data_IF_364069095155
#
_entry.id   IF_364069095155
#
_cell.length_a   1.000
_cell.length_b   1.000
_cell.length_c   1.000
_cell.angle_alpha   90.00
_cell.angle_beta   90.00
_cell.angle_gamma   90.00
#
_symmetry.space_group_name_H-M   'P 1'
#
loop_
_entity.id
_entity.type
_entity.pdbx_description
1 polymer ?
#
# COMPACT_ATOMS: atom_id res chain seq x y z
N UNK A 1 3.77 -19.55 41.18
CA UNK A 1 2.81 -19.55 40.17
C UNK A 1 2.19 -18.31 39.33
N UNK A 2 2.48 -18.11 38.26
CA UNK A 2 1.58 -17.23 37.09
C UNK A 2 1.10 -17.42 36.72
N UNK A 3 -0.49 -17.31 36.47
CA UNK A 3 -1.54 -17.22 35.85
C UNK A 3 -1.44 -16.83 34.50
N UNK A 4 -1.33 -17.87 33.71
CA UNK A 4 -1.91 -17.53 32.03
C UNK A 4 -2.77 -16.83 32.22
N UNK A 5 -2.90 -15.40 31.51
CA UNK A 5 -3.75 -14.90 30.75
C UNK A 5 -4.45 -15.97 30.03
N UNK A 6 -6.20 -16.47 30.43
CA UNK A 6 -6.71 -17.55 29.56
C UNK A 6 -6.45 -16.70 28.34
N UNK A 7 -6.26 -18.05 27.16
CA UNK A 7 -6.95 -17.77 26.03
C UNK A 7 -8.38 -18.37 25.74
N UNK A 8 -8.88 -17.31 26.00
CA UNK A 8 -10.65 -17.42 26.05
C UNK A 8 -10.97 -17.48 24.58
N UNK A 9 -10.87 -18.23 23.67
CA UNK A 9 -12.07 -18.66 22.57
C UNK A 9 -13.10 -17.29 22.81
N UNK A 10 -12.97 -16.60 22.20
CA UNK A 10 -14.32 -15.38 22.10
C UNK A 10 -15.05 -16.25 21.39
N UNK A 11 -16.01 -17.57 21.61
CA UNK A 11 -16.99 -17.56 20.98
C UNK A 11 -18.05 -16.43 20.31
N UNK A 12 -18.51 -16.65 19.12
CA UNK A 12 -18.80 -15.45 18.36
C UNK A 12 -19.93 -14.48 18.93
N UNK A 13 -19.03 -13.66 19.87
CA UNK A 13 -20.12 -12.35 20.73
C UNK A 13 -21.00 -12.13 19.22
N UNK A 14 -22.50 -12.53 20.40
CA UNK A 14 -23.63 -11.78 19.40
C UNK A 14 -23.09 -10.35 19.07
N UNK A 15 -24.36 -9.64 17.98
CA UNK A 15 -24.17 -8.10 17.80
C UNK A 15 -24.46 -7.14 19.15
N UNK A 16 -23.63 -6.41 19.67
CA UNK A 16 -23.82 -5.46 20.59
C UNK A 16 -24.20 -4.22 20.18
N UNK A 17 -25.28 -3.94 20.66
CA UNK A 17 -25.84 -2.06 20.74
C UNK A 17 -24.89 -1.79 20.59
N UNK A 18 -25.02 0.07 19.85
CA UNK A 18 -23.67 1.56 20.15
C UNK A 18 -22.78 0.87 19.57
N UNK A 19 -22.26 0.39 18.38
CA UNK A 19 -21.40 -0.24 18.03
C UNK A 19 -21.15 -0.52 16.39
N UNK A 20 -20.37 0.69 16.13
CA UNK A 20 -19.88 0.41 14.41
C UNK A 20 -19.03 -1.31 14.12
N UNK A 21 -19.94 -1.60 12.99
CA UNK A 21 -18.77 -3.32 12.69
C UNK A 21 -18.49 -2.65 11.39
N UNK A 22 -17.18 -3.45 11.26
CA UNK A 22 -16.89 -3.46 9.43
C UNK A 22 -17.08 -4.70 9.17
N UNK A 23 -17.66 -4.80 8.25
CA UNK A 23 -17.79 -6.41 8.11
C UNK A 23 -17.14 -6.75 6.54
N UNK A 24 -16.35 -7.17 6.44
CA UNK A 24 -15.68 -7.86 5.23
C UNK A 24 -16.66 -8.51 4.52
N UNK A 25 -16.76 -8.62 2.85
CA UNK A 25 -17.51 -8.70 2.25
C UNK A 25 -16.37 -10.15 1.15
N UNK A 26 -16.84 -11.00 0.87
CA UNK A 26 -16.48 -11.71 -0.53
C UNK A 26 -15.73 -10.98 -1.62
N UNK A 27 -14.88 -11.60 -2.12
CA UNK A 27 -14.40 -10.86 -3.52
C UNK A 27 -14.71 -11.11 -4.79
N UNK A 28 -15.83 -12.12 -4.43
CA UNK A 28 -16.75 -12.77 -6.09
C UNK A 28 -17.20 -14.21 -5.67
N UNK A 29 -16.18 -14.87 -4.67
CA UNK A 29 -16.67 -16.22 -4.47
C UNK A 29 -17.28 -15.91 -3.26
N UNK A 30 -18.94 -16.38 -3.00
CA UNK A 30 -19.97 -16.45 -1.59
C UNK A 30 -19.41 -17.45 -1.15
N UNK A 31 -18.55 -18.48 -1.40
CA UNK A 31 -18.07 -18.95 0.23
C UNK A 31 -17.03 -18.46 1.11
N UNK A 32 -16.13 -17.43 0.29
CA UNK A 32 -15.34 -16.58 1.32
C UNK A 32 -15.90 -15.78 2.02
N UNK A 33 -17.34 -16.19 2.35
CA UNK A 33 -18.12 -15.32 3.51
C UNK A 33 -18.00 -16.28 5.13
N UNK A 34 -17.48 -15.24 6.22
CA UNK A 34 -16.76 -15.73 7.15
C UNK A 34 -18.35 -16.18 8.35
N UNK A 35 -18.24 -17.13 8.44
CA UNK A 35 -19.13 -17.41 9.69
C UNK A 35 -19.87 -16.23 10.52
N UNK A 36 -18.65 -15.60 10.81
CA UNK A 36 -18.83 -14.38 11.68
C UNK A 36 -19.33 -13.39 11.30
N UNK A 37 -19.15 -13.36 9.85
CA UNK A 37 -19.55 -12.04 8.66
C UNK A 37 -21.19 -12.38 8.88
N UNK A 38 -21.66 -13.40 8.25
CA UNK A 38 -23.04 -13.79 8.28
C UNK A 38 -23.39 -13.41 9.68
N UNK A 39 -22.82 -14.37 10.79
CA UNK A 39 -24.23 -13.77 11.59
C UNK A 39 -24.14 -11.84 12.18
N UNK A 40 -23.01 -11.23 12.23
CA UNK A 40 -23.17 -9.72 12.03
C UNK A 40 -24.06 -9.41 10.93
N UNK A 41 -24.40 -10.08 9.75
CA UNK A 41 -25.53 -9.33 8.93
C UNK A 41 -26.55 -9.91 8.94
N UNK A 42 -26.89 -11.08 9.77
CA UNK A 42 -27.99 -11.30 10.40
C UNK A 42 -28.81 -10.07 11.24
N UNK A 43 -27.84 -9.92 12.22
CA UNK A 43 -28.12 -8.89 13.91
C UNK A 43 -28.34 -7.93 13.66
N UNK A 44 -27.51 -7.02 13.01
CA UNK A 44 -27.24 -5.34 12.87
C UNK A 44 -28.55 -5.11 12.92
N UNK A 45 -29.07 -3.75 13.06
CA UNK A 45 -29.65 -2.89 13.65
C UNK A 45 -29.96 -2.15 12.05
N UNK A 46 -28.61 -1.37 11.38
CA UNK A 46 -28.64 -1.43 10.25
C UNK A 46 -27.71 -1.46 9.38
N UNK A 47 -27.85 -1.88 8.25
CA UNK A 47 -27.22 -2.04 7.60
C UNK A 47 -26.32 -1.15 6.30
N UNK A 48 -25.71 -0.07 6.51
CA UNK A 48 -24.78 0.67 5.59
C UNK A 48 -24.10 -0.30 4.40
N UNK A 49 -23.75 -0.12 3.13
CA UNK A 49 -23.68 -0.86 1.82
C UNK A 49 -23.47 0.21 0.69
N UNK A 50 -22.65 0.21 0.09
CA UNK A 50 -21.79 1.04 -1.11
C UNK A 50 -22.82 0.65 -2.80
N UNK A 51 -23.39 -0.41 -2.60
CA UNK A 51 -24.27 -0.59 -3.74
C UNK A 51 -25.43 -1.64 -2.98
N UNK A 52 -26.72 -1.13 -2.90
CA UNK A 52 -27.39 -1.60 -2.23
C UNK A 52 -27.92 -3.01 -2.75
N UNK A 53 -27.98 -2.72 -4.29
CA UNK A 53 -28.29 -4.06 -5.11
C UNK A 53 -27.32 -4.98 -5.12
N UNK A 54 -26.17 -4.68 -5.01
CA UNK A 54 -24.86 -5.84 -4.54
C UNK A 54 -25.08 -6.51 -3.22
N UNK A 55 -24.69 -5.72 -2.26
CA UNK A 55 -25.55 -6.20 -1.25
C UNK A 55 -26.76 -7.30 -1.08
N UNK A 56 -27.74 -6.86 -1.51
CA UNK A 56 -29.29 -7.52 -1.88
C UNK A 56 -28.79 -8.88 -2.83
N UNK A 57 -27.77 -8.94 -3.53
CA UNK A 57 -28.02 -10.38 -3.69
C UNK A 57 -26.97 -11.35 -2.65
N UNK A 58 -26.20 -10.54 -2.05
CA UNK A 58 -24.93 -12.09 -1.05
C UNK A 58 -26.23 -12.25 0.02
N UNK A 59 -27.02 -10.89 0.70
CA UNK A 59 -27.53 -11.44 2.03
C UNK A 59 -29.15 -12.81 0.93
N UNK A 60 -29.58 -12.50 -0.33
CA UNK A 60 -30.67 -13.75 -0.63
C UNK A 60 -29.61 -14.61 -0.88
N UNK A 61 -28.26 -14.72 -1.38
CA UNK A 61 -27.75 -16.08 -1.67
C UNK A 61 -27.46 -16.91 -0.07
N UNK A 62 -27.35 -15.82 0.92
CA UNK A 62 -27.37 -16.84 2.08
C UNK A 62 -28.65 -16.76 3.04
N UNK A 63 -29.65 -16.22 2.62
CA UNK A 63 -30.98 -16.55 3.09
C UNK A 63 -31.10 -15.48 4.24
N UNK A 64 -30.27 -14.66 4.08
CA UNK A 64 -29.90 -13.52 5.69
C UNK A 64 -31.42 -12.66 5.20
N UNK A 65 -32.63 -12.93 6.39
CA UNK A 65 -33.35 -11.52 6.60
C UNK A 65 -33.18 -9.99 6.11
N UNK A 66 -33.97 -9.11 5.57
CA UNK A 66 -33.62 -8.03 5.61
C UNK A 66 -33.90 -6.98 6.31
N UNK A 67 -33.13 -6.44 7.08
CA UNK A 67 -33.19 -5.36 7.98
C UNK A 67 -32.76 -4.52 7.49
N UNK A 68 -33.07 -2.84 7.81
CA UNK A 68 -32.80 -2.30 6.90
C UNK A 68 -31.84 -1.68 6.63
N UNK A 69 -31.51 -1.16 5.03
CA UNK A 69 -30.13 -1.04 4.43
C UNK A 69 -30.02 0.44 3.80
N UNK A 70 -29.23 0.55 4.08
CA UNK A 70 -29.07 1.98 3.55
C UNK A 70 -27.71 1.90 2.40
N UNK A 71 -28.21 2.79 1.32
CA UNK A 71 -26.92 3.14 0.55
C UNK A 71 -25.70 3.99 1.41
N UNK A 72 -24.54 4.15 1.54
CA UNK A 72 -23.53 4.59 2.02
C UNK A 72 -22.01 4.64 1.43
N UNK A 73 -21.63 5.97 0.28
CA UNK A 73 -20.34 5.66 -0.84
C UNK A 73 -20.32 6.92 -0.66
N UNK A 74 -18.67 7.38 -1.72
CA UNK A 74 -18.16 8.70 -1.60
C UNK A 74 -18.98 9.79 -1.76
N UNK A 75 -20.38 9.79 -2.86
CA UNK A 75 -21.16 10.83 -2.92
C UNK A 75 -22.53 11.46 -2.17
N UNK A 76 -22.67 10.55 -0.84
CA UNK A 76 -23.39 10.74 0.16
C UNK A 76 -23.34 10.12 1.46
N UNK A 77 -22.63 10.07 1.46
CA UNK A 77 -21.40 9.70 3.24
C UNK A 77 -22.05 11.00 4.09
N UNK A 78 -21.51 12.01 3.52
CA UNK A 78 -21.59 13.23 4.28
C UNK A 78 -23.50 13.71 4.54
N UNK A 79 -24.11 13.16 3.82
CA UNK A 79 -25.70 13.57 4.00
C UNK A 79 -26.30 12.33 5.18
N UNK A 80 -25.51 11.13 5.20
CA UNK A 80 -26.12 10.12 6.07
C UNK A 80 -25.46 9.87 7.47
N UNK A 81 -24.23 10.62 7.49
CA UNK A 81 -23.14 10.31 8.80
C UNK A 81 -23.90 11.12 9.75
N UNK A 82 -24.64 12.20 9.65
CA UNK A 82 -25.44 12.46 10.92
C UNK A 82 -26.07 11.34 11.45
N UNK A 83 -26.77 11.35 10.64
CA UNK A 83 -28.32 9.93 11.04
C UNK A 83 -27.81 8.41 11.95
N UNK A 84 -26.58 8.39 11.16
CA UNK A 84 -25.81 7.19 10.92
C UNK A 84 -25.61 7.17 12.38
N UNK A 85 -24.71 8.42 13.14
CA UNK A 85 -24.20 8.38 14.54
C UNK A 85 -24.91 8.78 15.36
N UNK A 86 -26.23 9.00 14.83
CA UNK A 86 -27.38 9.50 16.19
C UNK A 86 -27.63 8.32 16.45
N UNK A 87 -27.92 7.65 15.38
CA UNK A 87 -28.40 6.27 15.88
C UNK A 87 -27.28 5.20 16.71
N UNK A 88 -25.90 5.00 16.60
CA UNK A 88 -24.67 4.66 16.80
C UNK A 88 -24.86 5.12 18.10
N UNK A 89 -25.20 6.41 18.27
CA UNK A 89 -25.40 6.35 20.00
C UNK A 89 -26.31 6.44 20.84
N UNK A 90 -27.56 6.01 19.99
CA UNK A 90 -28.88 5.63 20.59
C UNK A 90 -28.92 4.22 21.05
N UNK A 91 -27.83 3.92 20.62
CA UNK A 91 -27.66 2.19 21.05
C UNK A 91 -28.22 1.41 19.71
N UNK A 92 -28.28 1.96 18.62
CA UNK A 92 -28.20 0.93 17.53
C UNK A 92 -26.84 0.10 17.04
N UNK A 93 -26.71 -1.07 16.68
CA UNK A 93 -25.77 -1.70 16.02
C UNK A 93 -25.81 -1.65 14.72
N UNK A 94 -24.82 -0.95 14.08
CA UNK A 94 -24.38 -0.49 12.37
C UNK A 94 -23.55 -1.05 12.26
N UNK A 95 -23.49 -2.28 10.73
CA UNK A 95 -22.78 -2.94 9.50
C UNK A 95 -22.59 -1.39 9.00
N UNK A 96 -21.22 -2.02 8.49
CA UNK A 96 -20.81 -1.36 7.03
C UNK A 96 -20.42 -2.30 6.33
N UNK A 97 -20.46 -2.31 5.03
CA UNK A 97 -19.98 -3.11 3.74
C UNK A 97 -20.01 -2.46 2.38
N UNK A 98 -18.93 -3.08 1.81
CA UNK A 98 -18.25 -2.49 0.43
C UNK A 98 -19.08 -3.43 -0.43
N UNK A 99 -19.06 -3.11 -1.80
CA UNK A 99 -19.50 -3.98 -2.75
C UNK A 99 -18.26 -5.70 -2.53
N UNK A 100 -17.13 -5.40 -2.62
CA UNK A 100 -16.52 -6.21 -2.11
C UNK A 100 -14.60 -6.10 -0.93
N UNK A 101 -14.30 -7.19 -0.30
CA UNK A 101 -13.69 -7.36 0.52
C UNK A 101 -14.15 -6.45 1.85
N UNK A 102 -12.90 -5.57 2.39
CA UNK A 102 -12.75 -5.17 3.63
C UNK A 102 -13.19 -3.64 3.57
N UNK A 103 -14.57 -2.68 4.37
CA UNK A 103 -14.38 -1.50 4.14
C UNK A 103 -13.65 -0.51 4.72
N UNK A 104 -13.67 0.31 4.20
CA UNK A 104 -12.52 1.64 4.84
C UNK A 104 -11.20 1.27 4.24
N UNK A 105 -11.00 0.56 3.64
CA UNK A 105 -9.22 0.43 3.29
C UNK A 105 -9.28 1.19 1.65
N UNK A 106 -9.59 0.57 0.68
CA UNK A 106 -9.77 1.25 -0.68
C UNK A 106 -11.40 1.94 -1.32
N UNK A 107 -12.46 1.39 -0.12
CA UNK A 107 -13.39 1.76 -0.61
C UNK A 107 -14.10 2.81 0.00
N UNK A 108 -15.25 3.26 0.25
CA UNK A 108 -15.74 4.04 1.47
C UNK A 108 -15.97 3.59 2.89
N UNK A 109 -15.86 4.62 3.55
CA UNK A 109 -16.07 3.91 5.33
C UNK A 109 -15.13 4.81 6.59
N UNK A 110 -13.85 5.19 5.59
CA UNK A 110 -12.66 5.97 6.43
C UNK A 110 -13.51 7.64 7.03
N UNK A 111 -14.36 7.80 6.20
CA UNK A 111 -15.25 9.16 7.63
C UNK A 111 -16.04 8.58 8.87
N UNK A 112 -16.73 7.24 8.01
CA UNK A 112 -17.42 6.82 9.14
C UNK A 112 -16.55 6.36 10.58
N UNK A 113 -15.82 5.79 9.96
CA UNK A 113 -14.91 5.45 11.29
C UNK A 113 -14.40 6.33 12.31
N UNK A 114 -13.78 7.66 11.42
CA UNK A 114 -13.18 8.46 12.10
C UNK A 114 -14.09 9.29 12.56
N UNK A 115 -15.47 9.77 12.20
CA UNK A 115 -16.42 10.52 12.98
C UNK A 115 -17.11 9.83 14.26
N UNK A 116 -16.70 8.03 14.19
CA UNK A 116 -17.24 7.25 15.06
C UNK A 116 -16.05 7.08 16.48
N UNK A 117 -14.86 6.97 15.78
CA UNK A 117 -14.01 6.96 17.00
C UNK A 117 -13.89 8.45 17.57
N UNK A 118 -14.10 9.81 16.84
CA UNK A 118 -14.26 10.85 18.02
C UNK A 118 -15.18 10.97 18.63
N UNK A 119 -16.16 10.24 18.15
CA UNK A 119 -17.26 10.13 19.21
C UNK A 119 -17.34 9.31 20.55
N UNK A 120 -16.37 8.64 20.60
CA UNK A 120 -16.32 7.00 21.70
C UNK A 120 -16.79 5.83 21.15
N UNK A 121 -17.47 5.80 19.86
CA UNK A 121 -18.08 5.10 19.37
C UNK A 121 -17.66 3.77 19.48
N UNK A 122 -17.80 2.74 20.14
CA UNK A 122 -16.76 1.47 19.46
C UNK A 122 -16.99 0.98 18.27
N UNK A 123 -16.14 -0.34 17.91
CA UNK A 123 -15.90 -0.43 17.00
C UNK A 123 -15.63 -2.12 16.89
N UNK A 124 -16.19 -2.37 16.22
CA UNK A 124 -15.77 -4.03 15.71
C UNK A 124 -15.01 -4.51 14.53
N UNK A 125 -14.13 -4.77 14.42
CA UNK A 125 -13.78 -5.16 12.59
C UNK A 125 -14.25 -6.96 12.40
N UNK A 126 -14.82 -6.94 11.96
CA UNK A 126 -14.92 -8.71 11.44
C UNK A 126 -14.21 -8.79 9.97
N UNK A 127 -13.20 -9.41 10.33
CA UNK A 127 -12.35 -9.81 9.56
C UNK A 127 -12.79 -10.71 7.75
N UNK A 128 -12.85 -10.70 6.54
CA UNK A 128 -12.81 -10.95 5.90
C UNK A 128 -11.69 -10.89 4.70
N UNK A 129 -11.90 -11.51 3.49
CA UNK A 129 -11.21 -11.31 1.90
C UNK A 129 -10.63 -10.36 1.89
N UNK A 130 -9.82 -10.05 1.26
CA UNK A 130 -8.96 -8.85 0.77
C UNK A 130 -8.27 -9.21 -0.70
N UNK A 131 -8.57 -8.44 -1.64
CA UNK A 131 -7.45 -8.78 -2.79
C UNK A 131 -6.04 -8.69 -2.48
N UNK A 132 -5.93 -7.47 -2.01
CA UNK A 132 -4.30 -7.05 -1.38
C UNK A 132 -3.35 -8.25 -1.21
N UNK A 133 -4.09 -8.62 0.19
CA UNK A 133 -3.71 -9.46 0.83
C UNK A 133 -3.42 -11.08 0.22
N UNK A 134 -4.74 -11.45 -0.70
CA UNK A 134 -4.29 -12.24 -1.34
C UNK A 134 -3.71 -12.26 -2.56
N UNK A 135 -3.80 -11.32 -3.29
CA UNK A 135 -2.62 -11.03 -4.33
C UNK A 135 -1.13 -11.40 -3.97
N UNK A 136 -0.91 -10.65 -2.80
CA UNK A 136 0.10 -10.79 -1.87
C UNK A 136 0.86 -12.07 -1.81
N UNK A 137 0.08 -13.01 -1.12
CA UNK A 137 0.43 -14.20 -1.17
C UNK A 137 0.42 -15.22 -2.07
N UNK A 138 -0.26 -14.99 -3.12
CA UNK A 138 0.16 -15.34 -4.43
C UNK A 138 1.29 -14.83 -5.35
N UNK A 139 1.83 -13.84 -5.16
CA UNK A 139 2.85 -13.30 -5.62
C UNK A 139 4.45 -13.91 -5.42
N UNK A 140 4.22 -14.63 -3.98
CA UNK A 140 5.65 -14.79 -3.81
C UNK A 140 6.41 -13.95 -3.38
N UNK A 141 6.52 -12.95 -3.18
CA UNK A 141 7.49 -11.94 -3.27
C UNK A 141 7.48 -11.71 -1.77
N UNK A 142 8.76 -10.58 -1.20
CA UNK A 142 8.53 -11.05 0.37
C UNK A 142 8.73 -9.66 0.81
N UNK A 143 8.40 -9.70 2.29
CA UNK A 143 7.79 -8.93 3.56
C UNK A 143 9.09 -7.63 3.55
N UNK A 144 8.48 -6.55 3.74
CA UNK A 144 7.61 -5.61 4.00
C UNK A 144 6.84 -5.49 2.76
N UNK A 145 5.90 -5.16 2.21
CA UNK A 145 4.97 -4.47 1.34
C UNK A 145 4.55 -3.20 1.61
N UNK A 146 4.17 -2.35 0.72
CA UNK A 146 3.35 -0.81 0.51
C UNK A 146 2.09 -1.00 -0.64
N UNK A 147 0.95 -1.00 0.10
CA UNK A 147 -0.29 -1.24 -0.83
C UNK A 147 -0.77 0.12 -0.94
N UNK A 148 -1.10 0.70 -2.23
CA UNK A 148 -1.56 2.12 -2.58
C UNK A 148 -3.16 2.44 -2.80
N UNK A 149 -3.72 1.20 -3.14
CA UNK A 149 -4.54 0.79 -3.72
C UNK A 149 -4.69 1.42 -5.53
N UNK A 150 -5.73 2.89 -5.59
CA UNK A 150 -5.30 3.11 -6.96
C UNK A 150 -4.53 3.96 -7.22
N UNK A 151 -3.70 4.29 -8.28
CA UNK A 151 -3.16 5.43 -8.26
C UNK A 151 -3.50 6.28 -9.12
N UNK A 152 -3.12 7.72 -8.95
CA UNK A 152 -3.81 8.67 -9.05
C UNK A 152 -4.58 8.80 -11.02
N UNK A 153 -5.26 9.06 -11.27
CA UNK A 153 -5.36 8.75 -13.15
C UNK A 153 -4.35 9.67 -13.98
N UNK A 154 -4.08 11.02 -13.53
CA UNK A 154 -3.16 11.85 -14.13
C UNK A 154 -2.67 12.98 -13.22
N UNK A 155 -1.93 13.69 -13.86
CA UNK A 155 -1.43 14.60 -13.73
C UNK A 155 -0.21 14.96 -12.60
N UNK A 156 -0.08 16.09 -11.69
CA UNK A 156 1.25 16.29 -10.73
C UNK A 156 0.91 15.42 -9.51
N UNK A 157 -0.24 14.95 -9.41
CA UNK A 157 -0.12 13.49 -8.29
C UNK A 157 0.06 12.30 -8.82
N UNK A 158 -0.15 12.11 -10.25
CA UNK A 158 0.25 11.09 -10.41
C UNK A 158 1.89 10.71 -10.10
N UNK A 159 2.56 11.82 -10.80
CA UNK A 159 3.56 12.05 -10.83
C UNK A 159 4.61 11.61 -9.67
N UNK A 160 3.91 12.49 -8.65
CA UNK A 160 4.26 12.40 -7.38
C UNK A 160 4.14 10.94 -6.56
N UNK A 161 3.18 10.11 -6.90
CA UNK A 161 3.08 8.83 -6.34
C UNK A 161 4.20 7.95 -6.90
N UNK A 162 4.27 8.27 -8.45
CA UNK A 162 5.69 7.44 -8.81
C UNK A 162 6.83 8.00 -8.65
N UNK A 163 7.10 8.99 -7.99
CA UNK A 163 8.47 9.44 -7.36
C UNK A 163 8.52 8.38 -6.45
N UNK A 164 7.37 8.61 -5.44
CA UNK A 164 7.63 7.80 -4.21
C UNK A 164 7.55 6.28 -4.41
N UNK A 165 7.17 5.78 -5.02
CA UNK A 165 7.60 4.12 -5.19
C UNK A 165 8.48 3.86 -5.89
N UNK A 166 8.99 4.41 -6.96
CA UNK A 166 10.64 4.85 -7.82
C UNK A 166 11.55 5.13 -6.36
N UNK A 167 11.54 5.38 -5.57
CA UNK A 167 12.21 6.02 -4.34
C UNK A 167 12.14 4.51 -3.33
N UNK A 168 11.10 3.55 -3.02
CA UNK A 168 11.03 2.78 -2.39
C UNK A 168 11.89 1.22 -2.80
N UNK A 169 11.76 0.41 -2.43
CA UNK A 169 13.10 -0.88 -2.21
C UNK A 169 11.83 -2.09 -2.42
N UNK A 170 10.99 -1.58 -1.80
CA UNK A 170 10.00 -2.96 -1.29
C UNK A 170 8.71 -3.81 -1.99
N UNK A 171 7.96 -4.87 -2.08
CA UNK A 171 6.78 -4.90 -2.82
C UNK A 171 5.93 -3.82 -2.43
N UNK A 172 4.90 -3.30 -4.03
CA UNK A 172 4.23 -2.72 -4.51
C UNK A 172 2.97 -3.29 -4.39
N UNK A 173 1.99 -2.64 -3.93
CA UNK A 173 0.69 -3.51 -4.63
C UNK A 173 -0.41 -2.20 -4.78
N UNK A 174 -0.80 -2.43 -5.96
CA UNK A 174 -1.83 -1.58 -7.00
C UNK A 174 -3.11 -2.10 -6.88
N UNK A 175 -4.30 -1.61 -6.67
CA UNK A 175 -5.26 -2.13 -7.47
C UNK A 175 -5.52 -0.81 -8.77
N UNK A 176 -5.86 -1.82 -10.08
CA UNK A 176 -5.90 -1.08 -11.41
C UNK A 176 -7.01 -1.30 -11.92
N UNK A 177 -7.59 -0.37 -12.70
CA UNK A 177 -8.29 -0.38 -13.90
C UNK A 177 -8.11 -1.43 -15.19
N UNK A 178 -9.04 -2.62 -15.63
CA UNK A 178 -8.34 -3.71 -16.37
C UNK A 178 -7.63 -2.42 -17.65
N UNK A 179 -8.64 -1.36 -18.32
CA UNK A 179 -8.02 -0.22 -19.29
C UNK A 179 -6.75 0.10 -18.89
N UNK A 180 -6.64 0.37 -17.92
CA UNK A 180 -5.03 1.01 -17.11
C UNK A 180 -4.16 0.52 -16.76
N UNK A 181 -4.25 -0.92 -17.32
CA UNK A 181 -3.25 -1.98 -16.82
C UNK A 181 -1.57 -1.53 -17.50
N UNK A 182 -1.52 -1.38 -19.08
CA UNK A 182 -0.87 -0.91 -19.91
C UNK A 182 -0.19 0.33 -19.58
N UNK A 183 -0.94 1.19 -19.24
CA UNK A 183 -0.47 2.42 -18.86
C UNK A 183 0.51 2.50 -17.80
N UNK A 184 -0.25 1.99 -17.06
CA UNK A 184 0.31 2.31 -15.59
C UNK A 184 1.46 1.54 -15.67
N UNK A 185 1.88 0.10 -15.99
CA UNK A 185 2.83 -0.51 -15.78
C UNK A 185 4.09 -0.13 -17.47
N UNK A 186 3.56 1.00 -17.97
CA UNK A 186 4.45 1.97 -19.07
C UNK A 186 4.95 2.67 -17.99
N UNK A 187 4.28 3.43 -17.34
CA UNK A 187 4.59 4.05 -16.27
C UNK A 187 5.87 3.98 -15.22
N UNK A 188 5.29 2.63 -14.49
CA UNK A 188 6.37 2.46 -13.65
C UNK A 188 7.36 1.69 -14.50
N UNK A 189 7.26 0.78 -15.23
CA UNK A 189 8.80 0.74 -16.45
C UNK A 189 9.43 1.69 -16.39
N UNK A 190 8.99 3.18 -16.82
CA UNK A 190 9.35 4.00 -17.12
C UNK A 190 11.11 4.41 -15.92
N UNK A 191 10.56 4.52 -14.43
CA UNK A 191 10.90 5.07 -13.39
C UNK A 191 11.84 3.59 -12.75
N UNK A 192 11.36 2.39 -12.76
CA UNK A 192 11.56 1.30 -12.35
C UNK A 192 13.00 0.47 -12.98
N UNK A 193 12.26 0.24 -14.17
CA UNK A 193 12.92 -0.04 -14.92
C UNK A 193 11.90 -1.70 -15.52
N UNK A 194 12.53 -2.15 -16.84
CA UNK A 194 11.02 -2.76 -17.67
C UNK A 194 11.67 -4.56 -17.16
N UNK A 195 13.08 -4.81 -16.30
CA UNK A 195 12.90 -6.01 -15.83
C UNK A 195 12.91 -6.53 -14.38
N UNK A 196 12.00 -5.15 -14.03
CA UNK A 196 11.54 -5.83 -12.45
C UNK A 196 10.41 -7.09 -12.16
N UNK A 197 10.43 -7.76 -11.56
CA UNK A 197 9.53 -8.61 -11.68
C UNK A 197 7.83 -7.94 -11.51
N UNK A 198 6.59 -8.80 -11.43
CA UNK A 198 5.20 -8.46 -11.38
C UNK A 198 4.62 -9.67 -11.22
N UNK A 199 3.48 -9.68 -10.32
CA UNK A 199 2.38 -10.60 -10.28
C UNK A 199 1.24 -9.54 -10.59
N UNK A 200 0.04 -10.17 -11.47
CA UNK A 200 -0.93 -10.12 -11.86
C UNK A 200 -2.09 -10.82 -11.36
N UNK A 201 -2.46 -10.86 -10.59
CA UNK A 201 -3.99 -11.05 -9.96
C UNK A 201 -5.09 -10.74 -10.68
N UNK A 202 -5.88 -11.46 -11.63
CA UNK A 202 -7.43 -10.84 -12.03
C UNK A 202 -8.52 -12.07 -11.81
N UNK A 203 -9.26 -11.19 -11.35
CA UNK A 203 -10.53 -11.58 -11.24
C UNK A 203 -10.39 -12.84 -9.93
N UNK A 204 -9.63 -12.46 -8.67
CA UNK A 204 -9.28 -13.21 -7.53
C UNK A 204 -10.63 -13.97 -6.75
N UNK A 205 -10.57 -15.18 -6.68
CA UNK A 205 -11.48 -15.94 -5.99
C UNK A 205 -12.98 -15.91 -7.16
N UNK A 206 -12.96 -15.60 -8.12
CA UNK A 206 -13.87 -15.42 -9.23
C UNK A 206 -13.61 -16.79 -10.21
N UNK A 207 -14.68 -16.70 -11.27
CA UNK A 207 -15.19 -17.86 -11.94
C UNK A 207 -13.76 -17.98 -13.36
N UNK A 208 -13.19 -16.28 -13.38
CA UNK A 208 -11.99 -16.23 -14.54
C UNK A 208 -11.14 -15.99 -13.88
N UNK A 209 -10.91 -16.44 -12.56
CA UNK A 209 -9.27 -16.24 -11.89
C UNK A 209 -7.71 -16.70 -12.65
N UNK A 210 -7.12 -15.77 -12.79
CA UNK A 210 -5.89 -15.80 -13.47
C UNK A 210 -4.89 -15.35 -12.50
N UNK A 211 -3.89 -15.92 -12.55
CA UNK A 211 -2.43 -15.60 -11.57
C UNK A 211 -1.53 -15.22 -12.86
N UNK A 212 -1.34 -14.19 -12.79
CA UNK A 212 -0.03 -13.90 -14.22
C UNK A 212 1.15 -13.23 -13.64
N UNK A 213 2.01 -14.16 -13.79
CA UNK A 213 3.78 -13.72 -13.80
C UNK A 213 4.95 -13.50 -14.91
N UNK A 214 5.73 -11.98 -14.50
CA UNK A 214 6.52 -11.77 -15.94
C UNK A 214 6.86 -10.87 -15.04
N UNK A 215 7.52 -9.54 -16.39
CA UNK A 215 7.89 -8.35 -16.16
C UNK A 215 7.37 -7.48 -15.99
N UNK A 216 8.11 -5.53 -16.09
CA UNK A 216 6.79 -4.84 -16.15
C UNK A 216 7.38 -4.58 -17.72
N UNK A 217 8.19 -4.82 -18.60
CA UNK A 217 8.10 -4.85 -19.58
C UNK A 217 6.89 -5.81 -20.63
N UNK A 218 6.55 -6.77 -19.87
CA UNK A 218 6.17 -7.63 -20.57
C UNK A 218 4.52 -7.30 -20.45
N UNK A 219 4.54 -6.83 -18.90
CA UNK A 219 3.24 -6.34 -18.44
C UNK A 219 2.53 -5.10 -19.60
N UNK A 220 3.51 -4.05 -20.12
CA UNK A 220 3.17 -3.40 -20.74
C UNK A 220 2.61 -3.64 -22.72
N UNK A 221 2.91 -4.82 -23.05
CA UNK A 221 3.00 -5.80 -24.42
C UNK A 221 1.07 -5.92 -23.80
N UNK A 222 0.86 -6.29 -22.82
CA UNK A 222 -0.37 -7.11 -22.42
C UNK A 222 -1.79 -5.44 -22.29
N UNK A 223 -2.41 -5.97 -23.52
CA UNK A 223 -3.74 -4.75 -23.77
C UNK A 223 -4.96 -5.41 -23.08
N UNK A 224 -5.08 -6.76 -22.83
CA UNK A 224 -6.68 -7.55 -23.37
C UNK A 224 -7.37 -7.86 -21.68
N UNK A 225 -6.13 -6.81 -20.46
CA UNK A 225 -6.95 -7.32 -19.32
C UNK A 225 -8.31 -7.06 -19.25
N UNK A 226 -9.16 -8.13 -18.51
CA UNK A 226 -10.84 -7.61 -18.49
C UNK A 226 -11.21 -8.33 -16.62
N UNK A 227 -12.08 -7.49 -16.12
CA UNK A 227 -12.76 -7.44 -14.73
C UNK A 227 -11.55 -6.72 -13.64
N UNK A 228 -11.42 -7.03 -12.41
CA UNK A 228 -10.75 -6.30 -11.63
C UNK A 228 -9.48 -7.02 -11.48
N UNK A 229 -8.28 -6.30 -11.35
CA UNK A 229 -6.82 -6.84 -11.49
C UNK A 229 -6.31 -5.83 -9.75
N UNK A 230 -5.64 -6.46 -9.74
CA UNK A 230 -4.38 -6.16 -8.78
C UNK A 230 -2.81 -6.64 -9.15
N UNK A 231 -1.87 -5.26 -9.06
CA UNK A 231 -0.65 -5.54 -9.71
C UNK A 231 0.07 -5.61 -8.43
N UNK A 232 1.26 -6.67 -8.66
CA UNK A 232 2.02 -6.92 -7.52
C UNK A 232 3.54 -6.60 -8.11
N UNK A 233 3.93 -5.35 -7.66
CA UNK A 233 5.44 -5.26 -8.07
C UNK A 233 6.62 -5.49 -7.17
N UNK A 234 7.51 -6.64 -7.48
CA UNK A 234 8.13 -7.26 -6.95
C UNK A 234 9.04 -6.23 -6.33
N UNK A 235 10.12 -6.65 -5.43
CA UNK A 235 11.18 -6.34 -4.95
C UNK A 235 11.69 -5.75 -5.41
N UNK A 236 12.87 -4.67 -5.34
CA UNK A 236 14.02 -4.02 -6.40
C UNK A 236 14.86 -3.96 -5.12
N UNK A 237 16.38 -4.46 -6.04
CA UNK A 237 17.30 -4.82 -5.40
C UNK A 237 17.86 -2.97 -4.81
N UNK A 238 18.16 -2.79 -3.85
CA UNK A 238 18.45 -1.75 -3.03
C UNK A 238 19.48 -0.97 -4.25
N UNK A 239 19.05 0.38 -4.54
CA UNK A 239 19.78 0.76 -4.81
C UNK A 239 21.45 0.83 -4.53
N UNK A 240 22.24 0.61 -5.46
CA UNK A 240 23.13 0.13 -4.63
C UNK A 240 23.57 1.05 -4.11
N UNK A 241 23.69 1.02 -2.57
CA UNK A 241 24.09 2.42 -2.40
C UNK A 241 25.48 3.08 -2.70
N UNK A 242 25.45 4.08 -3.19
CA UNK A 242 26.67 4.69 -3.92
C UNK A 242 27.82 4.30 -3.31
N UNK A 243 28.99 2.82 -3.01
CA UNK A 243 29.83 2.85 -2.35
C UNK A 243 30.74 4.03 -2.93
N UNK A 244 31.34 4.98 -2.35
CA UNK A 244 31.74 5.86 -1.83
C UNK A 244 32.18 6.35 -3.61
N UNK A 245 31.56 6.74 -4.44
CA UNK A 245 31.94 6.82 -5.80
C UNK A 245 33.18 7.19 -6.25
N UNK A 246 33.90 6.82 -6.97
CA UNK A 246 35.45 6.82 -7.31
C UNK A 246 35.60 8.57 -7.04
N UNK A 247 36.28 9.03 -5.58
CA UNK A 247 36.68 10.15 -5.32
C UNK A 247 36.92 11.03 -6.52
N UNK A 248 36.13 12.08 -6.74
CA UNK A 248 36.91 13.12 -7.73
C UNK A 248 37.73 13.49 -7.23
N UNK A 249 38.76 13.21 -7.48
CA UNK A 249 40.53 13.93 -7.14
C UNK A 249 40.52 14.92 -7.92
N UNK A 250 40.00 15.35 -9.07
CA UNK A 250 40.30 16.87 -9.18
C UNK A 250 39.78 17.87 -8.72
N UNK A 251 38.05 17.39 -8.59
CA UNK A 251 36.98 18.35 -7.48
C UNK A 251 38.27 19.00 -5.71
N UNK A 252 38.57 17.38 -5.45
CA UNK A 252 39.21 17.19 -3.89
C UNK A 252 40.38 17.86 -4.07
N UNK A 253 41.54 18.09 -4.97
CA UNK A 253 42.93 18.59 -5.55
C UNK A 253 42.58 20.12 -5.33
N UNK A 254 41.41 20.12 -6.57
CA UNK A 254 41.03 22.07 -6.19
C UNK A 254 41.10 22.61 -4.81
N UNK A 255 39.84 21.82 -4.08
CA UNK A 255 39.36 22.49 -2.65
C UNK A 255 40.48 22.36 -2.02
N UNK A 256 41.25 21.51 -1.95
CA UNK A 256 42.94 21.73 -1.35
C UNK A 256 43.67 23.14 -1.04
N UNK A 257 43.43 23.21 -2.90
CA UNK A 257 44.06 24.43 -3.28
C UNK A 257 44.03 25.82 -2.75
N UNK A 258 42.27 25.55 -2.82
CA UNK A 258 41.41 26.89 -2.23
C UNK A 258 41.58 27.13 -0.89
N UNK A 259 41.48 25.96 0.29
CA UNK A 259 42.11 26.23 1.64
C UNK A 259 43.36 26.62 1.90
N UNK A 260 44.12 26.08 0.94
CA UNK A 260 45.30 27.26 0.86
C UNK A 260 45.46 28.12 0.63
N UNK A 261 44.90 28.52 -0.66
CA UNK A 261 44.67 30.23 -0.86
C UNK A 261 44.50 31.04 0.21
N UNK A 262 43.26 30.46 1.06
CA UNK A 262 42.74 31.01 2.05
C UNK A 262 43.37 31.03 3.43
N UNK A 263 44.48 30.58 3.36
CA UNK A 263 45.90 31.05 4.39
C UNK A 263 45.82 29.78 5.66
N UNK A 264 45.11 28.71 5.04
CA UNK A 264 45.24 27.36 5.78
C UNK A 264 46.75 26.87 5.12
N UNK A 265 47.27 25.84 6.23
CA UNK A 265 48.62 25.40 5.73
C UNK A 265 48.05 23.88 5.00
N UNK A 266 48.85 23.56 4.45
CA UNK A 266 48.64 22.66 3.07
C UNK A 266 48.67 21.09 4.03
N UNK A 267 48.78 20.78 5.14
CA UNK A 267 48.29 19.71 6.16
C UNK A 267 47.31 20.18 6.72
N UNK A 268 46.85 21.27 7.27
CA UNK A 268 45.36 21.36 7.78
C UNK A 268 44.18 21.32 6.51
N UNK A 269 44.77 21.57 5.33
CA UNK A 269 43.79 21.87 4.55
C UNK A 269 43.25 20.22 3.77
N UNK A 270 44.80 19.53 3.83
CA UNK A 270 44.13 18.42 3.44
C UNK A 270 43.81 17.27 4.14
N UNK A 271 43.59 17.66 5.62
CA UNK A 271 42.76 17.15 6.67
C UNK A 271 41.69 17.51 6.61
N UNK A 272 41.34 18.40 6.30
CA UNK A 272 39.29 19.26 6.28
C UNK A 272 39.33 18.87 4.76
N UNK A 273 39.94 18.49 4.11
CA UNK A 273 38.93 18.31 2.46
C UNK A 273 38.75 16.78 2.44
N UNK A 274 40.03 15.92 3.31
CA UNK A 274 39.95 14.80 3.37
C UNK A 274 38.28 14.30 4.24
N UNK A 275 38.91 14.85 5.72
CA UNK A 275 37.86 14.22 6.46
C UNK A 275 36.14 14.99 6.12
N UNK A 276 36.33 15.99 5.43
CA UNK A 276 34.86 16.46 4.78
C UNK A 276 34.25 15.85 3.55
N UNK A 277 35.39 15.09 2.59
CA UNK A 277 35.09 13.80 1.46
C UNK A 277 34.99 12.72 2.16
N UNK A 278 35.55 12.23 3.26
CA UNK A 278 35.40 10.79 3.75
C UNK A 278 36.43 10.23 2.72
N UNK A 279 37.36 10.42 2.22
CA UNK A 279 38.43 9.72 1.97
C UNK A 279 39.81 9.56 2.68
N UNK A 280 40.76 8.61 2.35
CA UNK A 280 42.05 8.61 2.82
C UNK A 280 42.82 9.76 2.39
N UNK A 281 42.85 10.63 4.08
CA UNK A 281 44.09 11.55 4.11
C UNK A 281 45.55 11.40 2.93
N UNK A 282 46.35 9.76 3.55
CA UNK A 282 47.00 9.19 2.88
C UNK A 282 47.59 9.20 1.46
N UNK A 283 45.73 9.40 0.87
CA UNK A 283 45.86 8.98 -0.58
C UNK A 283 45.74 10.81 -0.84
N UNK A 284 45.55 11.25 -0.36
CA UNK A 284 44.80 12.84 -1.08
C UNK A 284 46.23 13.15 -0.43
N UNK A 285 47.25 13.29 0.61
CA UNK A 285 48.32 13.48 0.37
C UNK A 285 49.40 13.36 -0.54
N UNK A 286 49.50 11.85 -1.29
CA UNK A 286 50.68 11.58 -2.16
C UNK A 286 49.52 12.21 -3.44
N UNK A 287 48.27 12.23 -3.41
CA UNK A 287 47.64 13.05 -4.86
C UNK A 287 48.29 14.46 -5.05
N UNK A 288 48.42 15.12 -3.83
CA UNK A 288 48.69 16.39 -3.55
C UNK A 288 50.10 16.76 -4.28
N UNK A 289 50.93 15.76 -3.59
CA UNK A 289 52.23 15.36 -4.24
C UNK A 289 52.87 15.57 -5.06
N UNK A 290 52.01 14.72 -5.94
CA UNK A 290 52.15 14.06 -7.18
C UNK A 290 51.69 15.09 -8.60
N UNK A 291 50.61 15.98 -8.22
CA UNK A 291 49.99 16.80 -9.21
C UNK A 291 49.11 15.87 -9.93
N UNK A 292 49.28 15.13 -10.42
CA UNK A 292 47.88 13.72 -11.22
C UNK A 292 46.89 13.63 -10.64
N UNK A 293 45.65 14.48 -11.28
CA UNK A 293 44.25 14.33 -11.07
C UNK A 293 44.11 12.65 -11.26
N UNK A 294 44.42 11.89 -12.33
CA UNK A 294 44.36 10.94 -12.59
C UNK A 294 45.40 9.99 -12.88
N UNK A 295 45.67 8.87 -11.90
CA UNK A 295 46.03 7.55 -12.61
C UNK A 295 44.90 6.84 -12.95
N UNK A 296 44.65 6.30 -14.11
CA UNK A 296 44.20 5.01 -14.45
C UNK A 296 44.69 3.70 -13.56
N UNK A 297 43.81 3.09 -12.54
CA UNK A 297 44.24 1.99 -12.45
C UNK A 297 44.21 0.83 -13.72
N UNK A 298 44.53 0.21 -14.67
CA UNK A 298 44.43 -0.96 -14.87
C UNK A 298 43.91 -1.99 -13.56
#
# INVERSE_FOLDING_TARGET
MGRTPGTGEAGPPGVEGGRLYLIGTPLGNRWDLSARARAALEQVDLLLAEDTRVTARLLAAWGIGRGPVWSFHAHNWHRRLPDVLERLQAGASVGLVTDAGMPAVSDPGRELVEAAAGRGIPLTVVPGPTAESAAFAASGFPHPYRFWGFLPAKGPERRRALERLAAGTETEILYEAPHRVARTARDLAAVLGEAVPVYVGRELTKRHEEHWYGTLGELVRREDWRGEVVVVVGPRPAPAAAGPGRPDWAALLAAVRAEEAGGRSRRDSIRAVADRAGVSRRELYRRVQTGRPDDAAD
#
